data_IF_840162724315
#
_entry.id   IF_840162724315
#
_cell.length_a   1.000
_cell.length_b   1.000
_cell.length_c   1.000
_cell.angle_alpha   90.00
_cell.angle_beta   90.00
_cell.angle_gamma   90.00
#
_symmetry.space_group_name_H-M   'P 1'
#
loop_
_entity.id
_entity.type
_entity.pdbx_description
1 polymer ?
#
# COMPACT_ATOMS: atom_id res chain seq x y z
N UNK A 1 12.75 -2.45 4.26
CA UNK A 1 12.42 -3.31 3.26
C UNK A 1 11.27 -4.69 4.34
N UNK A 2 9.80 -4.72 3.25
CA UNK A 2 9.36 -6.28 3.88
C UNK A 2 9.06 -6.81 2.89
N UNK A 3 9.68 -6.74 1.48
CA UNK A 3 10.17 -7.84 0.85
C UNK A 3 8.62 -8.74 0.00
N UNK A 4 9.20 -10.18 -0.33
CA UNK A 4 8.14 -10.78 -0.82
C UNK A 4 7.80 -11.82 0.31
N UNK A 5 6.39 -11.55 0.82
CA UNK A 5 5.51 -12.76 1.78
C UNK A 5 4.51 -13.74 1.57
N UNK A 6 4.56 -14.36 2.23
CA UNK A 6 3.38 -15.32 2.16
C UNK A 6 2.04 -14.41 2.88
N UNK A 7 0.76 -14.05 2.26
CA UNK A 7 -0.18 -13.72 2.73
C UNK A 7 -1.17 -14.54 3.77
N UNK A 8 -1.28 -14.25 4.87
CA UNK A 8 -2.72 -14.95 5.86
C UNK A 8 -3.88 -15.26 4.97
N UNK A 9 -4.34 -15.08 4.31
CA UNK A 9 -5.19 -15.17 3.50
C UNK A 9 -5.29 -14.66 1.99
N UNK A 10 -5.61 -15.35 0.26
CA UNK A 10 -5.36 -14.53 -0.24
C UNK A 10 -6.36 -13.16 -0.34
N UNK A 11 -5.52 -12.66 -1.29
CA UNK A 11 -5.81 -11.41 -1.69
C UNK A 11 -5.99 -11.57 -3.28
N UNK A 12 -7.13 -10.35 -3.49
CA UNK A 12 -7.14 -11.03 -5.36
C UNK A 12 -6.50 -12.26 -5.73
N UNK A 13 -6.77 -13.44 -5.39
CA UNK A 13 -6.42 -14.62 -5.34
C UNK A 13 -5.25 -15.07 -5.57
N UNK A 14 -4.33 -13.90 -5.03
CA UNK A 14 -2.63 -14.14 -4.93
C UNK A 14 -2.74 -14.60 -3.38
N UNK A 15 -1.83 -15.43 -3.39
CA UNK A 15 -1.02 -15.92 -1.29
C UNK A 15 0.00 -15.18 -1.36
N UNK A 16 0.89 -14.79 -2.00
CA UNK A 16 1.90 -13.94 -1.67
C UNK A 16 2.00 -12.64 -1.92
N UNK A 17 2.30 -11.68 -1.91
CA UNK A 17 2.61 -10.47 -1.82
C UNK A 17 4.01 -9.59 -1.77
N UNK A 18 4.47 -8.73 -1.94
CA UNK A 18 5.67 -7.64 -1.46
C UNK A 18 5.19 -6.79 -1.00
N UNK A 19 5.51 -6.13 0.08
CA UNK A 19 5.13 -5.23 1.31
C UNK A 19 6.28 -4.01 1.23
N UNK A 20 5.77 -2.95 1.10
CA UNK A 20 6.99 -1.64 0.69
C UNK A 20 6.16 -1.01 2.26
N UNK A 21 7.38 -0.60 2.78
CA UNK A 21 7.06 0.59 4.61
C UNK A 21 7.65 1.66 3.65
N UNK A 22 7.25 3.10 3.69
CA UNK A 22 7.64 4.48 3.49
C UNK A 22 6.91 5.16 4.50
N UNK A 23 7.73 5.50 5.00
CA UNK A 23 7.77 7.12 5.88
C UNK A 23 8.08 8.55 4.57
N UNK A 24 7.02 8.86 5.02
CA UNK A 24 7.19 10.34 4.16
C UNK A 24 6.53 11.22 4.81
N UNK A 25 6.61 12.86 4.18
CA UNK A 25 6.48 13.98 4.64
C UNK A 25 5.72 14.40 3.29
N UNK A 26 4.43 14.72 3.68
CA UNK A 26 3.60 15.51 2.47
C UNK A 26 2.27 16.48 3.38
N UNK A 27 2.02 17.44 2.66
CA UNK A 27 0.60 18.05 2.86
C UNK A 27 -0.41 17.37 3.27
N UNK A 28 -1.14 17.21 3.97
CA UNK A 28 -2.57 16.67 4.37
C UNK A 28 -3.78 17.15 2.50
N UNK A 29 -3.46 17.74 2.14
CA UNK A 29 -4.08 17.70 0.90
C UNK A 29 -3.62 16.75 -0.17
N UNK A 30 -2.18 16.46 -0.76
CA UNK A 30 -1.53 15.48 -1.30
C UNK A 30 -2.29 14.07 -1.44
N UNK A 31 -2.69 13.38 -0.23
CA UNK A 31 -3.25 12.66 0.45
C UNK A 31 -4.40 11.65 -0.40
N UNK A 32 -5.04 12.73 -0.84
CA UNK A 32 -6.36 12.33 -1.21
C UNK A 32 -5.92 11.95 -2.83
N UNK A 33 -4.88 12.38 -3.28
CA UNK A 33 -4.77 12.25 -5.17
C UNK A 33 -3.59 10.97 -4.90
N UNK A 34 -2.71 10.64 -3.90
CA UNK A 34 -1.82 9.55 -3.86
C UNK A 34 -3.23 8.51 -3.80
N UNK A 35 -3.86 8.47 -2.82
CA UNK A 35 -4.64 7.31 -2.72
C UNK A 35 -5.81 7.35 -3.64
N UNK A 36 -6.40 7.97 -4.68
CA UNK A 36 -6.69 7.79 -5.69
C UNK A 36 -5.85 7.05 -6.69
N UNK A 37 -4.44 7.53 -6.91
CA UNK A 37 -3.85 6.82 -7.82
C UNK A 37 -3.79 5.39 -7.27
N UNK A 38 -3.14 5.42 -6.08
CA UNK A 38 -3.04 4.13 -5.89
C UNK A 38 -4.11 2.82 -5.66
N UNK A 39 -5.32 3.48 -5.90
CA UNK A 39 -6.18 2.73 -6.30
C UNK A 39 -6.06 2.02 -7.50
N UNK A 40 -6.10 3.04 -8.61
CA UNK A 40 -5.70 2.52 -9.75
C UNK A 40 -4.89 1.49 -10.82
N UNK A 41 -3.54 1.77 -9.57
CA UNK A 41 -2.49 0.79 -9.81
C UNK A 41 -2.97 -0.56 -9.79
N UNK A 42 -2.89 -1.26 -11.04
CA UNK A 42 -3.68 -2.54 -11.20
C UNK A 42 -2.52 -3.95 -10.02
N UNK A 43 -1.31 -3.27 -9.74
CA UNK A 43 -0.49 -3.82 -9.36
C UNK A 43 -0.48 -3.91 -7.56
N UNK A 44 -0.95 -2.98 -7.15
CA UNK A 44 -1.41 -2.32 -5.62
C UNK A 44 -2.89 -3.32 -5.26
N UNK A 45 -2.22 -4.04 -4.79
CA UNK A 45 -3.76 -5.03 -3.95
C UNK A 45 -4.15 -4.36 -2.85
N UNK A 46 -3.72 -3.73 -2.20
CA UNK A 46 -3.79 -3.11 -0.86
C UNK A 46 -3.09 -2.23 -0.25
N UNK A 47 -3.33 -1.51 0.43
CA UNK A 47 -2.28 0.01 0.55
C UNK A 47 -3.02 0.49 1.61
N UNK A 48 -2.54 0.62 3.26
CA UNK A 48 -2.49 1.92 4.36
C UNK A 48 -1.82 2.72 4.19
N UNK A 49 -2.45 4.09 4.48
CA UNK A 49 -1.69 4.86 4.41
C UNK A 49 -2.43 5.74 6.19
N UNK A 50 -1.40 6.10 7.05
CA UNK A 50 -1.64 6.70 8.44
C UNK A 50 -0.55 7.24 8.88
N UNK A 51 -1.25 8.22 9.55
CA UNK A 51 -0.16 9.38 10.47
C UNK A 51 0.67 8.59 11.18
N UNK A 52 1.86 9.42 11.34
CA UNK A 52 3.17 8.79 11.93
C UNK A 52 3.46 9.91 13.45
N UNK A 53 2.74 9.28 14.62
CA UNK A 53 2.90 9.37 16.21
C UNK A 53 4.29 10.14 16.34
#
# INVERSE_FOLDING_TARGET
PWGKRKLAYPIRKQNEGQYFFLLVQMTPSIVVDIERNLRFLEPVMRFLITVVE
#
